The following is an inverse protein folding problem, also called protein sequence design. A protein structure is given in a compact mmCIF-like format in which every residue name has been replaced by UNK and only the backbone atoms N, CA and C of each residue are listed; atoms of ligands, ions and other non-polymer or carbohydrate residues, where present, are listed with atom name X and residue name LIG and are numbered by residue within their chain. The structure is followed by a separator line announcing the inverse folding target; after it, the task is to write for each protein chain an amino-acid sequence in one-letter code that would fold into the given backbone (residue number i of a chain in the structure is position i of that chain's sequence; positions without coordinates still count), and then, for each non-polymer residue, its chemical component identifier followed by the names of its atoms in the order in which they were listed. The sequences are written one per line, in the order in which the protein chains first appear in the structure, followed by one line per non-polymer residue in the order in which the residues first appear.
data_IF_840508236562
#
_entry.id   IF_840508236562
#
_cell.length_a   1.000
_cell.length_b   1.000
_cell.length_c   1.000
_cell.angle_alpha   90.00
_cell.angle_beta   90.00
_cell.angle_gamma   90.00
#
_symmetry.space_group_name_H-M   'P 1'
#
loop_
_entity.id
_entity.type
_entity.pdbx_description
1 polymer ?
#
# COMPACT_ATOMS: atom_id res chain seq x y z
N UNK A 1 -23.22 2.32 6.43
CA UNK A 1 -23.34 3.86 5.82
C UNK A 1 -22.48 3.91 5.32
N UNK A 2 -23.45 4.75 3.96
CA UNK A 2 -23.00 4.86 2.65
C UNK A 2 -21.36 6.36 2.74
N UNK A 3 -20.68 5.70 1.68
CA UNK A 3 -19.41 6.46 1.19
C UNK A 3 -19.56 7.97 1.65
N UNK A 4 -20.22 8.79 2.55
CA UNK A 4 -19.87 9.97 1.92
C UNK A 4 -18.66 10.83 2.28
N UNK A 5 -18.62 11.50 0.97
CA UNK A 5 -17.71 12.84 1.36
C UNK A 5 -16.58 13.23 2.54
N UNK A 6 -17.03 13.47 3.60
CA UNK A 6 -16.81 13.66 4.52
C UNK A 6 -16.40 12.28 5.14
N UNK A 7 -16.88 11.56 5.24
CA UNK A 7 -15.98 9.92 5.55
C UNK A 7 -14.38 9.68 4.97
N UNK A 8 -14.61 9.68 3.55
CA UNK A 8 -13.66 9.36 2.42
C UNK A 8 -12.67 10.65 2.79
N UNK A 9 -13.41 12.10 2.71
CA UNK A 9 -11.90 13.08 3.38
C UNK A 9 -11.41 13.08 4.41
N UNK A 10 -11.79 12.27 5.42
CA UNK A 10 -11.18 12.27 6.98
C UNK A 10 -10.43 11.15 6.88
N UNK A 11 -10.11 10.30 6.28
CA UNK A 11 -9.56 9.22 6.09
C UNK A 11 -8.43 9.47 4.93
N UNK A 12 -8.98 10.01 3.85
CA UNK A 12 -7.47 10.73 3.52
C UNK A 12 -6.58 11.49 3.95
N UNK A 13 -7.16 12.34 4.90
CA UNK A 13 -6.29 13.14 6.04
C UNK A 13 -5.69 12.32 6.90
N UNK A 14 -6.19 10.84 7.03
CA UNK A 14 -5.20 9.87 7.58
C UNK A 14 -4.11 9.48 7.01
N UNK A 15 -4.42 8.92 5.47
CA UNK A 15 -3.85 8.44 5.21
C UNK A 15 -2.19 9.45 4.88
N UNK A 16 -2.95 10.57 5.03
CA UNK A 16 -1.54 11.39 4.61
C UNK A 16 -0.43 12.19 5.62
N UNK A 17 -1.60 11.81 6.93
CA UNK A 17 -1.01 11.79 8.13
C UNK A 17 0.16 10.72 8.47
N UNK A 18 0.09 9.34 7.87
CA UNK A 18 0.44 8.00 7.77
C UNK A 18 1.44 8.21 6.66
N UNK A 19 1.81 8.57 5.63
CA UNK A 19 2.45 8.56 4.93
C UNK A 19 3.60 9.89 4.59
N UNK A 20 3.40 10.36 5.86
CA UNK A 20 4.69 11.61 6.41
C UNK A 20 4.28 13.11 5.94
N UNK A 21 3.69 12.81 4.61
CA UNK A 21 2.85 14.36 4.14
C UNK A 21 2.34 15.78 5.12
N UNK A 22 3.27 16.93 5.05
CA UNK A 22 3.00 17.98 5.68
C UNK A 22 1.82 18.36 5.95
N UNK A 23 1.35 18.87 7.05
CA UNK A 23 -0.09 19.35 7.38
C UNK A 23 0.22 20.83 6.96
N UNK A 24 -1.51 21.45 6.98
CA UNK A 24 -1.60 22.81 6.68
C UNK A 24 -1.35 23.33 5.02
N UNK A 25 -1.20 24.10 4.19
CA UNK A 25 -1.08 24.95 3.26
C UNK A 25 -0.13 23.90 2.33
N UNK A 26 0.74 23.39 2.82
CA UNK A 26 1.84 22.35 1.72
C UNK A 26 1.07 21.72 1.45
N UNK A 27 0.07 20.68 2.21
CA UNK A 27 -0.79 19.43 2.18
C UNK A 27 -1.79 19.70 0.64
N UNK A 28 -2.05 20.38 -0.09
CA UNK A 28 -2.81 20.50 -1.17
C UNK A 28 -2.21 20.89 -2.30
N UNK A 29 -0.92 21.64 -2.01
CA UNK A 29 -0.41 21.60 -3.07
C UNK A 29 0.25 20.06 -3.12
N UNK A 30 1.03 19.55 -2.43
CA UNK A 30 1.58 18.08 -2.17
C UNK A 30 1.00 17.13 -3.01
N UNK A 31 -0.62 16.83 -1.98
CA UNK A 31 -1.35 16.11 -3.30
C UNK A 31 -2.02 16.34 -4.30
N UNK A 32 -2.10 17.43 -4.98
CA UNK A 32 -2.03 17.72 -6.61
C UNK A 32 -1.28 17.52 -7.43
N UNK A 33 0.88 17.73 -6.95
CA UNK A 33 1.49 17.16 -7.49
C UNK A 33 2.22 15.60 -7.45
N UNK A 34 1.48 15.28 -6.34
CA UNK A 34 1.36 13.91 -5.99
C UNK A 34 0.47 13.06 -7.01
N UNK A 35 -0.53 13.80 -7.51
CA UNK A 35 -1.67 12.82 -8.47
C UNK A 35 -2.19 13.76 -9.76
N UNK A 36 -0.61 14.76 -9.95
CA UNK A 36 -1.23 15.21 -11.16
C UNK A 36 -2.57 15.87 -11.51
N UNK A 37 -2.54 16.56 -10.74
CA UNK A 37 -4.25 17.03 -10.76
C UNK A 37 -3.65 18.47 -10.45
N UNK A 38 -5.14 19.28 -10.70
CA UNK A 38 -5.32 20.66 -10.38
C UNK A 38 -5.57 20.93 -8.40
N UNK A 39 -4.57 22.03 -8.19
CA UNK A 39 -4.87 22.38 -6.77
C UNK A 39 -6.55 22.52 -6.29
N UNK A 40 -7.32 22.93 -7.41
CA UNK A 40 -8.72 22.70 -6.48
C UNK A 40 -9.34 21.71 -6.89
N UNK A 41 -9.22 20.84 -7.61
CA UNK A 41 -9.18 19.06 -7.18
C UNK A 41 -8.49 18.44 -6.19
N UNK A 42 -7.67 18.84 -5.92
CA UNK A 42 -6.85 18.29 -4.49
C UNK A 42 -7.84 19.04 -2.92
N UNK A 43 -7.98 19.99 -3.05
CA UNK A 43 -8.85 20.47 -2.36
C UNK A 43 -9.89 20.24 -1.98
N UNK A 44 -10.67 20.03 -2.92
CA UNK A 44 -12.31 19.50 -3.00
C UNK A 44 -12.52 18.24 -2.65
N UNK A 45 -11.65 17.25 -2.64
CA UNK A 45 -11.50 16.11 -2.16
C UNK A 45 -10.59 16.25 -0.59
N UNK A 46 -10.42 17.07 -0.05
CA UNK A 46 -9.62 17.53 0.88
C UNK A 46 -10.92 18.17 1.96
N UNK A 47 -11.31 18.81 1.22
CA UNK A 47 -12.44 19.03 1.87
C UNK A 47 -14.19 18.90 2.28
N UNK A 48 -14.08 17.23 1.43
CA UNK A 48 -15.15 16.70 1.21
C UNK A 48 -16.13 17.40 0.29
N UNK A 49 -15.87 18.43 -0.61
CA UNK A 49 -16.34 18.81 -2.01
C UNK A 49 -16.37 18.15 -3.25
N UNK A 50 -15.53 17.10 -3.16
CA UNK A 50 -15.86 16.17 -3.93
C UNK A 50 -15.46 14.97 -4.12
N UNK A 51 -15.44 13.63 -4.67
CA UNK A 51 -14.74 12.23 -4.48
C UNK A 51 -13.46 12.32 -6.21
N UNK A 52 -12.72 11.97 -5.79
CA UNK A 52 -12.06 10.65 -6.91
C UNK A 52 -12.93 9.98 -7.09
N UNK A 53 -12.50 9.71 -8.78
CA UNK A 53 -12.97 8.30 -9.43
C UNK A 53 -12.05 7.35 -8.86
N UNK A 54 -12.91 6.05 -9.35
CA UNK A 54 -12.42 4.67 -8.45
C UNK A 54 -10.96 4.51 -8.71
N UNK A 55 -10.51 4.69 -10.01
CA UNK A 55 -9.28 4.11 -10.37
C UNK A 55 -8.24 5.07 -9.80
N UNK A 56 -8.46 6.07 -9.69
CA UNK A 56 -7.91 7.16 -8.76
C UNK A 56 -8.10 7.25 -6.79
N UNK A 57 -8.96 6.79 -6.65
CA UNK A 57 -8.92 6.14 -5.14
C UNK A 57 -8.31 5.13 -4.78
N UNK A 58 -8.05 3.31 -5.68
CA UNK A 58 -7.06 2.64 -6.01
C UNK A 58 -5.28 3.07 -6.11
N UNK A 59 -5.29 4.11 -6.50
CA UNK A 59 -3.78 4.76 -7.10
C UNK A 59 -3.68 5.38 -5.37
N UNK A 60 -4.57 5.91 -5.06
CA UNK A 60 -4.24 6.46 -3.40
C UNK A 60 -4.35 5.53 -2.67
N UNK A 61 -4.71 4.79 -2.44
CA UNK A 61 -4.43 3.74 -1.69
C UNK A 61 -3.24 2.91 -1.57
N UNK A 62 -2.90 2.31 -2.53
CA UNK A 62 -1.78 2.04 -2.80
C UNK A 62 -0.31 2.88 -2.69
N UNK A 63 -0.45 4.00 -2.88
CA UNK A 63 0.61 5.23 -3.01
C UNK A 63 0.81 5.50 -1.64
N UNK A 64 -0.20 5.12 -0.54
CA UNK A 64 -0.38 5.88 1.00
C UNK A 64 -0.38 4.26 1.47
N UNK A 65 -0.03 3.22 0.69
CA UNK A 65 -0.27 1.98 1.75
C UNK A 65 -1.05 2.02 2.47
N UNK A 66 -2.09 2.34 2.47
CA UNK A 66 -3.65 1.98 3.14
C UNK A 66 -4.42 0.96 2.14
N UNK A 67 -5.24 0.49 3.11
CA UNK A 67 -6.38 -0.35 2.38
C UNK A 67 -7.58 0.47 1.80
N UNK A 68 -7.66 0.00 0.48
CA UNK A 68 -8.37 0.77 -0.74
C UNK A 68 -10.47 0.82 -0.01
N UNK A 69 -10.55 -0.23 0.80
CA UNK A 69 -12.01 -0.48 1.19
C UNK A 69 -12.15 0.59 2.29
N UNK A 70 -11.29 0.47 3.51
CA UNK A 70 -10.98 1.48 4.56
C UNK A 70 -11.34 2.87 3.62
N UNK A 71 -10.20 3.07 2.72
CA UNK A 71 -10.07 4.33 2.26
C UNK A 71 -11.20 4.84 1.90
N UNK A 72 -11.74 4.08 0.79
CA UNK A 72 -13.48 4.16 0.17
C UNK A 72 -14.57 4.19 1.04
N UNK A 73 -15.05 3.46 2.23
CA UNK A 73 -16.00 3.00 2.60
C UNK A 73 -15.89 2.93 4.45
N UNK A 74 -14.48 3.27 4.73
CA UNK A 74 -14.37 2.82 6.08
C UNK A 74 -14.81 1.48 6.86
N UNK A 75 -14.84 0.49 6.25
CA UNK A 75 -14.87 -0.52 6.63
C UNK A 75 -13.48 -1.18 6.58
N UNK A 76 -13.13 -1.96 8.19
CA UNK A 76 -11.69 -2.67 8.13
C UNK A 76 -10.95 -1.65 8.88
N UNK A 77 -9.82 -1.79 8.78
CA UNK A 77 -8.83 -1.21 9.29
C UNK A 77 -7.78 -0.16 8.32
N UNK A 78 -7.00 0.43 8.08
CA UNK A 78 -6.65 1.52 7.48
C UNK A 78 -5.09 0.84 6.87
N UNK A 79 -3.88 -0.09 8.04
CA UNK A 79 -3.33 -1.31 7.71
C UNK A 79 -4.00 -2.42 7.49
N UNK A 80 -3.56 -3.12 6.17
CA UNK A 80 -4.31 -4.68 6.28
C UNK A 80 -4.74 -4.77 4.97
N UNK A 81 -3.94 -5.52 4.29
CA UNK A 81 -4.14 -5.81 3.10
C UNK A 81 -5.15 -6.64 3.06
N UNK A 82 -6.29 -6.07 2.07
CA UNK A 82 -7.71 -6.34 1.82
C UNK A 82 -6.95 -6.96 -0.23
N UNK A 83 -6.06 -7.12 -0.43
CA UNK A 83 -5.91 -7.77 -1.36
C UNK A 83 -6.34 -9.22 -0.22
N UNK A 84 -7.00 -10.18 -1.44
CA UNK A 84 -6.66 -11.39 -1.38
C UNK A 84 -5.42 -11.98 -1.89
N UNK A 85 -4.39 -11.78 -0.27
CA UNK A 85 -3.03 -12.36 -0.05
C UNK A 85 -4.06 -13.78 0.28
N UNK A 86 -3.84 -14.82 -0.67
CA UNK A 86 -4.14 -16.38 0.02
C UNK A 86 -3.01 -16.37 0.96
N UNK A 87 -3.66 -16.56 2.44
CA UNK A 87 -3.01 -16.33 3.56
C UNK A 87 -1.46 -17.40 3.09
N UNK A 88 -0.56 -16.48 3.24
CA UNK A 88 0.71 -17.25 2.93
C UNK A 88 0.84 -18.93 2.95
N UNK A 89 0.89 -19.21 2.07
CA UNK A 89 0.60 -20.69 2.26
C UNK A 89 1.70 -20.86 3.38
N UNK A 90 0.71 -21.55 4.63
CA UNK A 90 1.39 -21.95 5.93
C UNK A 90 2.72 -22.24 5.59
N UNK A 91 3.47 -21.39 5.34
CA UNK A 91 4.95 -22.02 5.17
C UNK A 91 5.47 -23.51 6.52
N UNK A 92 5.30 -24.50 6.17
CA UNK A 92 5.20 -25.85 7.17
C UNK A 92 6.86 -25.87 6.31
N UNK A 93 8.04 -25.47 6.86
CA UNK A 93 9.46 -26.44 6.51
C UNK A 93 8.86 -27.99 6.73
N UNK A 94 9.47 -28.81 6.24
CA UNK A 94 8.93 -30.22 5.94
C UNK A 94 10.63 -31.01 6.39
N UNK A 95 12.01 -29.37 6.28
CA UNK A 95 13.34 -29.55 6.47
C UNK A 95 13.70 -28.72 7.58
N UNK A 96 15.09 -29.35 7.94
CA UNK A 96 15.87 -28.28 8.68
C UNK A 96 16.73 -27.28 7.70
N UNK A 97 16.77 -27.90 6.84
CA UNK A 97 17.48 -27.39 5.73
C UNK A 97 16.51 -25.85 5.30
N UNK A 98 15.23 -26.14 5.13
CA UNK A 98 14.30 -25.02 4.64
C UNK A 98 14.00 -23.76 5.49
N UNK A 99 13.81 -24.72 6.83
CA UNK A 99 13.96 -23.29 8.20
C UNK A 99 15.13 -22.40 8.12
N UNK A 100 16.36 -23.28 8.04
CA UNK A 100 17.68 -22.63 7.84
C UNK A 100 17.94 -21.39 6.54
N UNK A 101 17.35 -21.97 5.26
CA UNK A 101 17.30 -20.70 4.06
C UNK A 101 16.57 -19.53 4.48
N UNK A 102 15.24 -19.95 4.67
CA UNK A 102 14.74 -19.30 5.22
C UNK A 102 15.21 -18.11 5.55
N UNK A 103 15.20 -18.53 7.28
CA UNK A 103 16.05 -18.09 8.41
C UNK A 103 17.69 -16.75 7.39
N UNK A 104 17.72 -17.38 6.99
CA UNK A 104 18.95 -17.03 5.86
C UNK A 104 18.57 -15.62 5.04
N UNK A 105 17.87 -15.98 4.56
CA UNK A 105 17.33 -14.99 2.92
C UNK A 105 16.11 -14.02 3.76
N UNK A 106 15.31 -14.18 5.20
CA UNK A 106 15.00 -13.23 6.03
C UNK A 106 16.27 -12.10 6.37
N UNK A 107 16.59 -12.41 6.56
CA UNK A 107 18.16 -11.22 6.99
C UNK A 107 18.98 -10.62 5.98
N UNK A 108 19.04 -11.17 4.68
CA UNK A 108 19.40 -10.67 3.59
C UNK A 108 18.89 -9.17 3.02
N UNK A 109 19.91 -8.29 2.68
CA UNK A 109 19.51 -6.78 1.36
C UNK A 109 18.95 -7.48 0.57
N UNK A 110 18.00 -6.25 0.07
CA UNK A 110 17.41 -7.01 -1.32
C UNK A 110 18.07 -7.05 -2.69
N UNK A 111 19.11 -6.80 -2.87
CA UNK A 111 20.76 -7.11 -3.99
C UNK A 111 21.04 -8.62 -3.82
N UNK A 112 21.22 -8.90 -2.29
CA UNK A 112 21.88 -10.19 -1.99
C UNK A 112 20.34 -11.43 -2.34
N UNK A 113 19.47 -11.19 -2.23
CA UNK A 113 18.30 -11.55 -2.04
C UNK A 113 17.75 -12.22 -3.46
N UNK A 114 17.39 -11.34 -4.39
CA UNK A 114 17.53 -11.35 -5.95
C UNK A 114 18.93 -12.40 -6.62
N UNK A 115 19.81 -12.19 -6.12
CA UNK A 115 21.10 -12.98 -6.85
C UNK A 115 20.87 -14.28 -6.22
N UNK A 116 20.34 -14.64 -4.95
CA UNK A 116 20.47 -16.17 -4.24
C UNK A 116 18.87 -16.81 -4.98
N UNK A 117 17.95 -15.96 -5.63
CA UNK A 117 17.20 -16.10 -6.23
C UNK A 117 17.47 -16.94 -7.65
N UNK A 118 18.21 -15.73 -8.39
CA UNK A 118 19.09 -16.39 -9.87
C UNK A 118 19.67 -17.62 -9.87
N UNK A 119 20.77 -17.74 -8.29
CA UNK A 119 21.41 -18.52 -8.64
C UNK A 119 20.50 -20.05 -8.40
N UNK A 120 19.77 -20.11 -7.83
CA UNK A 120 18.72 -20.98 -7.12
C UNK A 120 17.91 -21.62 -8.34
N UNK A 121 17.15 -20.61 -9.29
CA UNK A 121 16.53 -20.94 -10.42
C UNK A 121 17.77 -21.53 -11.48
N UNK A 122 18.82 -20.79 -11.84
CA UNK A 122 19.61 -21.52 -12.46
C UNK A 122 19.81 -23.17 -12.11
N UNK A 123 20.19 -23.41 -10.71
CA UNK A 123 20.02 -24.57 -10.58
C UNK A 123 19.11 -25.83 -10.66
N UNK A 124 18.09 -24.77 -10.61
CA UNK A 124 16.52 -25.58 -10.45
C UNK A 124 16.39 -25.83 -12.16
N UNK A 125 16.77 -25.10 -13.08
CA UNK A 125 16.37 -25.45 -14.31
C UNK A 125 17.54 -26.68 -15.35
N UNK A 126 18.22 -26.98 -14.86
CA UNK A 126 19.59 -28.11 -15.01
C UNK A 126 19.16 -29.00 -15.02
N UNK A 127 18.36 -29.85 -14.41
CA UNK A 127 17.48 -30.95 -13.57
C UNK A 127 16.54 -31.37 -14.99
#
# INVERSE_FOLDING_TARGET
MPSSNRGFSQRLHMALDMSGLKKGRGRTTQLADLFDVSRETARKWLNAEGLPELARQIDMAVRFGVNFEWLATGRGAPEGVTGVREPPAMYRPETREQLRLVGIVTRLPRERRNALLLIAEALADVT
#
